data_IF_370614189006
#
_entry.id   IF_370614189006
#
_cell.length_a   1.000
_cell.length_b   1.000
_cell.length_c   1.000
_cell.angle_alpha   90.00
_cell.angle_beta   90.00
_cell.angle_gamma   90.00
#
_symmetry.space_group_name_H-M   'P 1'
#
loop_
_entity.id
_entity.type
_entity.pdbx_description
1 polymer ?
#
# COMPACT_ATOMS: atom_id res chain seq x y z
N UNK A 1 -10.93 -21.02 18.99
CA UNK A 1 -10.67 -20.02 18.85
C UNK A 1 -9.36 -20.13 17.98
N UNK A 2 -9.79 -20.25 16.97
CA UNK A 2 -8.18 -19.94 15.70
C UNK A 2 -7.73 -18.54 15.59
N UNK A 3 -6.82 -18.14 15.35
CA UNK A 3 -5.94 -17.06 14.81
C UNK A 3 -7.36 -15.86 14.62
N UNK A 4 -8.12 -16.16 14.43
CA UNK A 4 -9.30 -14.95 14.00
C UNK A 4 -10.04 -14.29 15.65
N UNK A 5 -10.21 -15.66 16.56
CA UNK A 5 -10.43 -15.30 17.81
C UNK A 5 -10.02 -14.79 18.46
N UNK A 6 -8.68 -14.35 18.33
CA UNK A 6 -7.13 -14.28 18.75
C UNK A 6 -6.91 -12.63 18.40
N UNK A 7 -7.26 -12.33 16.66
CA UNK A 7 -7.41 -11.00 16.59
C UNK A 7 -8.58 -10.30 16.96
N UNK A 8 -9.79 -10.78 17.12
CA UNK A 8 -10.78 -10.15 17.79
C UNK A 8 -10.83 -10.01 19.49
N UNK A 9 -10.27 -10.78 20.05
CA UNK A 9 -9.87 -10.62 21.22
C UNK A 9 -9.23 -9.26 21.85
N UNK A 10 -7.92 -9.26 20.70
CA UNK A 10 -7.09 -7.93 20.88
C UNK A 10 -7.79 -6.68 20.13
N UNK A 11 -8.54 -6.87 19.53
CA UNK A 11 -9.36 -5.40 18.83
C UNK A 11 -10.27 -4.94 20.16
N UNK A 12 -10.84 -6.23 20.16
CA UNK A 12 -11.92 -5.68 21.64
C UNK A 12 -11.33 -4.99 22.84
N UNK A 13 -10.00 -5.60 23.17
CA UNK A 13 -9.31 -5.23 24.26
C UNK A 13 -9.15 -3.32 24.25
N UNK A 14 -8.66 -3.11 23.08
CA UNK A 14 -8.09 -1.71 22.62
C UNK A 14 -9.31 -1.19 22.42
N UNK A 15 -10.94 -1.39 21.80
CA UNK A 15 -11.55 -0.48 21.73
C UNK A 15 -13.06 -0.23 22.37
N UNK A 16 -12.74 -1.36 23.14
CA UNK A 16 -14.36 -1.71 24.44
C UNK A 16 -14.16 -0.64 25.06
N UNK A 17 -15.48 -0.20 25.30
CA UNK A 17 -15.70 1.10 26.21
C UNK A 17 -15.50 2.69 25.33
N UNK A 18 -14.51 2.51 24.17
CA UNK A 18 -14.33 3.97 23.43
C UNK A 18 -15.68 4.53 22.64
N UNK A 19 -16.32 5.00 23.04
CA UNK A 19 -17.92 5.53 22.52
C UNK A 19 -17.78 6.75 21.66
N UNK A 20 -16.44 7.88 21.36
CA UNK A 20 -15.87 8.92 21.46
C UNK A 20 -15.66 8.68 20.10
N UNK A 21 -15.18 7.20 18.96
CA UNK A 21 -14.81 7.04 17.75
C UNK A 21 -15.85 7.09 16.44
N UNK A 22 -15.73 8.33 15.68
CA UNK A 22 -16.65 8.80 14.45
C UNK A 22 -16.75 7.58 13.20
N UNK A 23 -15.09 7.15 12.92
CA UNK A 23 -15.11 6.45 11.51
C UNK A 23 -13.57 5.71 11.45
N UNK A 24 -13.29 4.42 11.45
CA UNK A 24 -12.32 3.48 10.99
C UNK A 24 -11.39 4.15 9.45
N UNK A 25 -10.26 4.72 9.77
CA UNK A 25 -9.01 4.87 9.00
C UNK A 25 -8.22 4.11 8.97
N UNK A 26 -7.98 3.36 7.49
CA UNK A 26 -6.64 2.57 7.57
C UNK A 26 -5.96 2.74 6.33
N UNK A 27 -4.74 2.29 5.97
CA UNK A 27 -3.85 1.82 4.60
C UNK A 27 -4.10 0.47 4.84
N UNK A 28 -4.96 0.06 3.98
CA UNK A 28 -4.96 -1.81 3.70
C UNK A 28 -4.14 -1.79 3.38
N UNK A 29 -3.49 -3.58 3.98
CA UNK A 29 -2.63 -4.53 4.49
C UNK A 29 -1.12 -4.05 4.67
N UNK A 30 -0.77 -2.53 3.67
CA UNK A 30 0.59 -2.05 4.18
C UNK A 30 0.44 -0.55 4.40
N UNK A 31 1.26 -0.57 5.49
CA UNK A 31 1.43 1.36 5.94
C UNK A 31 2.72 1.72 5.52
N UNK A 32 2.78 2.31 4.20
CA UNK A 32 3.65 2.71 3.20
C UNK A 32 4.94 3.50 3.59
N UNK A 33 3.93 4.46 4.20
CA UNK A 33 5.59 5.96 4.65
C UNK A 33 5.72 5.42 6.23
N UNK A 34 5.12 4.58 7.04
CA UNK A 34 5.17 4.32 7.98
C UNK A 34 6.24 3.24 8.15
N UNK A 35 7.21 2.77 6.81
CA UNK A 35 8.22 1.68 6.80
C UNK A 35 7.60 0.68 6.48
N UNK A 36 6.83 0.37 5.33
CA UNK A 36 6.36 -0.80 4.51
C UNK A 36 6.13 -1.57 5.73
N UNK A 37 5.22 -1.24 6.61
CA UNK A 37 4.23 -2.27 7.20
C UNK A 37 3.35 -2.76 6.94
N UNK A 38 3.77 -4.26 6.63
CA UNK A 38 2.39 -5.31 6.25
C UNK A 38 1.76 -5.92 7.48
N UNK A 39 0.21 -5.68 7.48
CA UNK A 39 -0.34 -6.08 8.50
C UNK A 39 -1.16 -7.02 8.02
N UNK A 40 -1.54 -7.91 8.25
CA UNK A 40 -2.31 -9.46 8.22
C UNK A 40 -3.99 -9.05 7.58
N UNK A 41 -4.12 -9.60 6.78
CA UNK A 41 -5.54 -8.89 6.14
C UNK A 41 -6.48 -9.72 6.64
N UNK A 42 -6.74 -10.78 7.26
CA UNK A 42 -7.62 -11.34 8.42
C UNK A 42 -7.77 -10.50 9.24
N UNK A 43 -6.32 -9.86 10.17
CA UNK A 43 -6.88 -8.78 11.50
C UNK A 43 -7.31 -7.44 11.27
N UNK A 44 -7.09 -7.30 9.61
CA UNK A 44 -7.55 -5.69 9.50
C UNK A 44 -9.13 -5.97 9.10
N UNK A 45 -9.82 -7.32 8.26
CA UNK A 45 -10.81 -7.29 8.14
C UNK A 45 -12.17 -7.31 9.39
N UNK A 46 -11.27 -8.17 10.52
CA UNK A 46 -11.53 -8.28 12.12
C UNK A 46 -11.65 -6.74 12.33
N UNK A 47 -11.00 -6.09 12.35
CA UNK A 47 -11.01 -4.70 12.67
C UNK A 47 -12.33 -3.64 12.15
N UNK A 48 -12.29 -4.16 10.51
CA UNK A 48 -13.58 -3.34 9.63
C UNK A 48 -14.82 -3.65 9.95
N UNK A 49 -14.80 -5.36 10.46
CA UNK A 49 -16.01 -5.66 10.77
C UNK A 49 -16.44 -5.08 12.37
N UNK A 50 -15.66 -4.93 13.14
CA UNK A 50 -15.97 -4.51 14.60
C UNK A 50 -16.29 -2.92 14.43
N UNK A 51 -15.39 -2.25 13.46
CA UNK A 51 -16.09 -0.58 13.37
C UNK A 51 -17.61 -0.77 12.49
N UNK A 52 -17.92 -1.90 11.79
CA UNK A 52 -18.99 -1.74 11.37
C UNK A 52 -19.85 -1.81 12.42
N UNK A 53 -20.21 -3.27 12.58
CA UNK A 53 -21.19 -3.39 13.70
C UNK A 53 -21.18 -2.21 14.54
N UNK A 54 -20.56 -1.02 14.70
CA UNK A 54 -20.87 -0.34 15.59
C UNK A 54 -21.54 0.97 15.22
N UNK A 55 -21.77 1.00 13.77
CA UNK A 55 -22.40 2.31 12.86
C UNK A 55 -21.07 2.60 12.41
N UNK A 56 -19.55 2.99 12.58
CA UNK A 56 -19.01 3.42 11.93
C UNK A 56 -18.55 3.43 10.53
N UNK A 57 -18.22 4.17 9.64
CA UNK A 57 -17.97 4.03 8.69
C UNK A 57 -16.55 3.32 8.47
N UNK A 58 -16.07 3.29 7.39
CA UNK A 58 -15.09 2.56 7.39
C UNK A 58 -13.95 3.34 5.50
N UNK A 59 -12.95 3.57 5.99
CA UNK A 59 -12.09 4.65 4.88
C UNK A 59 -11.04 4.23 4.64
N UNK A 60 -10.89 3.79 3.29
CA UNK A 60 -9.56 2.93 3.01
C UNK A 60 -8.69 4.26 2.65
N UNK A 61 -7.33 4.16 3.08
CA UNK A 61 -6.35 5.08 1.93
C UNK A 61 -5.70 4.19 1.19
N UNK A 62 -6.58 4.24 -0.26
CA UNK A 62 -5.51 3.28 -1.34
C UNK A 62 -4.72 4.03 -1.91
N UNK A 63 -4.39 5.64 -1.54
CA UNK A 63 -3.31 6.30 -2.21
C UNK A 63 -2.02 5.83 -2.89
N UNK A 64 -1.00 4.74 -1.21
CA UNK A 64 -0.26 4.49 -1.63
C UNK A 64 -0.45 2.34 -2.32
N UNK A 65 -1.11 2.10 -1.72
CA UNK A 65 -1.77 0.42 -1.53
C UNK A 65 -2.60 0.17 -3.08
N UNK A 66 -3.67 1.29 -3.44
CA UNK A 66 -4.51 0.74 -4.75
C UNK A 66 -4.12 1.07 -5.74
N UNK A 67 -4.90 0.80 -6.97
CA UNK A 67 -4.63 1.34 -8.45
C UNK A 67 -3.83 -0.06 -8.57
N UNK A 68 -3.52 -1.02 -8.44
CA UNK A 68 -3.08 -2.22 -8.63
C UNK A 68 -1.72 -2.30 -8.60
N UNK A 69 -1.24 -1.39 -7.15
CA UNK A 69 -0.08 -1.61 -6.75
C UNK A 69 0.71 -2.85 -6.15
N UNK A 70 -0.61 -3.53 -5.53
CA UNK A 70 -0.81 -4.73 -5.10
C UNK A 70 -0.70 -6.12 -6.18
N UNK A 71 -0.81 -5.89 -7.52
CA UNK A 71 -1.63 -6.48 -8.11
C UNK A 71 -3.29 -6.57 -8.33
N UNK A 72 -4.14 -5.53 -7.71
CA UNK A 72 -5.31 -5.92 -7.82
C UNK A 72 -5.49 -4.51 -7.77
N UNK A 73 -6.85 -3.98 -8.37
CA UNK A 73 -7.34 -3.05 -8.80
C UNK A 73 -7.32 -1.79 -7.52
N UNK A 74 -8.26 -2.63 -6.29
CA UNK A 74 -8.23 -2.48 -4.97
C UNK A 74 -8.22 -3.18 -3.84
N UNK A 75 -7.39 -2.86 -2.75
CA UNK A 75 -7.36 -4.09 -2.02
C UNK A 75 -8.53 -4.52 -0.81
N UNK A 76 -9.61 -3.62 -1.04
CA UNK A 76 -11.08 -4.31 -0.81
C UNK A 76 -10.99 -5.80 -1.22
N UNK A 77 -10.56 -6.14 -2.50
CA UNK A 77 -10.37 -7.46 -2.48
C UNK A 77 -9.20 -8.54 -1.61
N UNK A 78 -8.27 -7.92 -1.22
CA UNK A 78 -7.17 -8.64 0.21
C UNK A 78 -8.12 -8.54 1.13
N UNK A 79 -8.60 -8.06 1.14
CA UNK A 79 -9.96 -7.80 2.96
C UNK A 79 -10.96 -8.31 2.75
N UNK A 80 -11.53 -8.56 1.23
CA UNK A 80 -12.65 -9.10 1.36
C UNK A 80 -14.04 -8.04 1.64
N UNK A 81 -13.79 -7.00 2.05
CA UNK A 81 -14.84 -6.48 2.57
C UNK A 81 -14.70 -5.04 1.80
N UNK A 82 -15.76 -4.31 1.15
CA UNK A 82 -15.52 -3.14 0.37
C UNK A 82 -15.55 -1.94 1.34
N UNK A 83 -15.02 -0.64 1.68
CA UNK A 83 -15.08 0.79 2.43
C UNK A 83 -16.53 1.33 2.29
N UNK A 84 -16.70 2.33 2.97
CA UNK A 84 -17.52 3.11 2.63
C UNK A 84 -17.04 4.52 1.98
N UNK A 85 -15.62 4.92 1.91
CA UNK A 85 -14.86 5.79 1.38
C UNK A 85 -13.64 5.08 1.03
N UNK A 86 -13.08 5.63 -0.29
CA UNK A 86 -11.63 5.28 -0.58
C UNK A 86 -10.70 6.61 -1.38
N UNK A 87 -9.60 6.84 -1.21
CA UNK A 87 -9.05 7.23 -1.41
C UNK A 87 -7.81 7.04 -2.12
N UNK A 88 -7.81 8.24 -3.46
CA UNK A 88 -6.87 7.36 -4.65
C UNK A 88 -5.81 8.47 -5.03
N UNK A 89 -4.67 8.55 -5.21
CA UNK A 89 -3.87 9.20 -5.90
C UNK A 89 -2.56 8.24 -6.81
N UNK A 90 -1.22 9.10 -6.43
CA UNK A 90 -0.20 8.34 -6.94
C UNK A 90 -0.44 7.85 -8.82
N UNK A 91 -0.55 6.58 -8.48
CA UNK A 91 -0.51 5.50 -10.10
C UNK A 91 -1.88 5.96 -10.61
N UNK A 92 -2.88 6.87 -9.74
CA UNK A 92 -4.29 7.28 -10.34
C UNK A 92 -3.86 8.23 -11.89
N UNK A 93 -2.61 8.44 -11.98
CA UNK A 93 -2.36 9.37 -13.05
C UNK A 93 -1.06 8.33 -13.99
N UNK A 94 -0.67 7.58 -13.58
CA UNK A 94 1.16 7.60 -13.18
C UNK A 94 1.74 8.16 -13.07
N UNK A 95 1.54 9.04 -12.12
CA UNK A 95 2.35 9.69 -11.31
C UNK A 95 2.87 10.62 -12.26
N UNK A 96 2.29 11.68 -13.47
CA UNK A 96 2.49 12.16 -14.17
C UNK A 96 1.99 13.65 -14.13
N UNK A 97 0.46 13.74 -13.52
CA UNK A 97 -0.33 14.88 -13.45
C UNK A 97 -0.73 14.97 -12.01
N UNK A 98 -1.24 15.98 -11.12
CA UNK A 98 -1.52 15.64 -9.60
C UNK A 98 -2.89 15.76 -10.00
N UNK A 99 -3.51 14.31 -9.39
CA UNK A 99 -5.12 14.49 -8.85
C UNK A 99 -4.94 13.32 -7.95
N UNK A 100 -6.01 13.94 -7.00
CA UNK A 100 -6.69 12.86 -6.23
C UNK A 100 -7.87 12.57 -6.10
N UNK A 101 -8.22 11.89 -5.96
CA UNK A 101 -10.25 11.18 -6.01
C UNK A 101 -10.21 10.78 -3.97
N UNK A 102 -11.67 11.40 -3.87
CA UNK A 102 -12.17 10.45 -2.51
C UNK A 102 -14.01 10.24 -3.28
N UNK A 103 -13.71 8.87 -3.13
CA UNK A 103 -15.05 8.08 -3.55
C UNK A 103 -15.86 7.87 -2.25
N UNK A 104 -16.94 7.93 -2.52
CA UNK A 104 -17.76 7.20 -0.71
C UNK A 104 -19.02 6.57 -1.69
N UNK A 105 -19.49 5.56 -0.80
CA UNK A 105 -20.79 4.92 -0.99
C UNK A 105 -21.92 6.06 -1.23
N UNK A 106 -23.02 5.36 -1.82
CA UNK A 106 -24.43 6.63 -1.99
C UNK A 106 -24.46 6.76 -1.11
N UNK A 107 -24.88 5.76 0.20
CA UNK A 107 -25.60 6.01 1.64
C UNK A 107 -24.80 7.74 1.64
N UNK A 108 -22.92 7.47 1.89
CA UNK A 108 -22.44 8.68 2.58
C UNK A 108 -22.66 9.76 1.50
N UNK A 109 -22.91 9.90 0.76
CA UNK A 109 -23.06 10.97 -0.66
C UNK A 109 -24.91 11.64 -0.44
N UNK A 110 -25.81 10.53 -0.23
CA UNK A 110 -26.81 10.91 0.21
C UNK A 110 -27.38 11.52 1.73
N UNK A 111 -26.51 11.36 2.50
CA UNK A 111 -26.04 12.16 3.78
C UNK A 111 -26.08 13.65 3.45
N UNK A 112 -24.78 14.19 2.73
CA UNK A 112 -25.50 15.63 2.45
C UNK A 112 -25.75 16.13 1.08
N UNK A 113 -26.86 15.14 0.40
CA UNK A 113 -28.05 15.73 -0.08
C UNK A 113 -29.20 16.46 0.18
N UNK A 114 -29.07 17.49 0.59
CA UNK A 114 -30.42 18.35 1.03
C UNK A 114 -30.93 19.99 0.75
N UNK A 115 -31.54 20.32 0.48
CA UNK A 115 -32.34 21.72 -0.17
C UNK A 115 -31.80 22.20 0.34
N UNK A 116 -31.25 22.71 1.66
CA UNK A 116 -30.65 23.39 2.60
C UNK A 116 -28.91 23.27 2.58
N UNK A 117 -28.08 24.51 2.76
CA UNK A 117 -26.62 24.23 2.70
C UNK A 117 -26.45 23.55 4.19
N UNK A 118 -27.17 23.35 5.32
CA UNK A 118 -26.93 22.87 6.77
C UNK A 118 -25.94 21.70 6.46
N UNK A 119 -26.84 20.47 5.50
CA UNK A 119 -25.91 19.52 5.17
C UNK A 119 -25.16 19.48 4.34
N UNK A 120 -24.89 20.25 2.99
CA UNK A 120 -24.11 19.81 2.12
C UNK A 120 -22.79 19.99 2.56
N UNK A 121 -21.95 19.46 1.39
CA UNK A 121 -20.69 19.29 1.63
C UNK A 121 -19.65 20.65 1.08
N UNK A 122 -19.81 21.29 1.84
CA UNK A 122 -18.85 22.84 1.32
C UNK A 122 -17.73 22.98 1.68
N UNK A 123 -16.99 21.98 0.22
CA UNK A 123 -15.56 21.64 0.17
C UNK A 123 -15.43 21.45 -0.89
N UNK A 124 -14.00 21.92 -1.94
CA UNK A 124 -13.85 22.19 -3.29
C UNK A 124 -12.61 22.93 -3.38
N UNK A 125 -11.97 22.66 -4.62
CA UNK A 125 -10.81 23.28 -4.91
C UNK A 125 -10.68 23.59 -6.38
N UNK A 126 -10.39 24.73 -6.62
CA UNK A 126 -10.09 25.15 -8.05
C UNK A 126 -9.72 24.50 -9.12
N UNK A 127 -9.18 23.25 -8.74
CA UNK A 127 -8.60 22.32 -9.70
C UNK A 127 -9.49 21.01 -9.63
N UNK A 128 -10.53 21.21 -8.82
CA UNK A 128 -11.41 19.92 -8.68
C UNK A 128 -11.76 19.13 -9.94
N UNK A 129 -11.67 18.28 -10.42
CA UNK A 129 -12.23 17.51 -11.72
C UNK A 129 -10.93 18.23 -13.16
N UNK A 130 -10.09 18.60 -12.39
CA UNK A 130 -9.44 19.73 -13.58
C UNK A 130 -9.21 18.83 -15.23
N UNK A 131 -9.80 19.10 -16.15
CA UNK A 131 -9.73 18.09 -17.51
C UNK A 131 -8.24 16.98 -17.85
N UNK A 132 -7.31 17.54 -17.74
CA UNK A 132 -5.77 17.16 -17.85
C UNK A 132 -5.65 16.35 -16.95
N UNK A 133 -6.01 16.42 -15.65
CA UNK A 133 -5.61 14.83 -14.81
C UNK A 133 -6.81 13.82 -15.06
N UNK A 134 -8.06 14.10 -15.52
CA UNK A 134 -8.54 13.47 -15.61
C UNK A 134 -8.57 12.51 -16.78
N UNK A 135 -7.92 13.20 -17.78
CA UNK A 135 -7.75 12.55 -19.16
C UNK A 135 -6.24 11.47 -18.68
N UNK A 136 -5.32 12.35 -17.76
CA UNK A 136 -3.97 11.07 -17.84
C UNK A 136 -4.81 10.12 -16.85
N UNK A 137 -5.72 10.17 -15.86
CA UNK A 137 -6.27 9.25 -15.59
C UNK A 137 -6.98 7.88 -16.00
N UNK A 138 -7.37 8.65 -16.83
CA UNK A 138 -8.49 7.95 -18.09
C UNK A 138 -7.71 6.57 -18.96
N UNK A 139 -6.89 7.54 -19.35
CA UNK A 139 -5.26 6.88 -20.01
C UNK A 139 -4.31 5.65 -18.88
N UNK A 140 -4.73 6.05 -17.54
CA UNK A 140 -3.62 5.35 -17.27
C UNK A 140 -4.72 4.00 -16.74
N UNK A 141 -5.56 4.28 -16.38
CA UNK A 141 -6.63 2.72 -16.23
C UNK A 141 -6.53 2.00 -17.82
N UNK A 142 -6.84 2.47 -18.89
CA UNK A 142 -6.59 2.28 -19.99
C UNK A 142 -5.87 1.47 -20.18
N UNK A 143 -4.53 1.79 -19.99
CA UNK A 143 -3.52 0.88 -20.07
C UNK A 143 -2.94 -0.01 -18.59
N UNK A 144 -3.86 0.05 -17.68
CA UNK A 144 -3.70 -0.95 -16.49
C UNK A 144 -4.40 -2.09 -16.67
N UNK A 145 -5.87 -2.29 -17.47
CA UNK A 145 -6.61 -2.75 -17.89
C UNK A 145 -5.95 -3.64 -18.85
N UNK A 146 -5.26 -3.08 -19.54
CA UNK A 146 -4.31 -3.75 -20.73
C UNK A 146 -3.31 -4.72 -20.64
N UNK A 147 -2.56 -4.28 -19.29
CA UNK A 147 -1.46 -4.62 -18.54
C UNK A 147 -2.30 -6.76 -17.99
N UNK A 148 -3.21 -6.14 -17.45
CA UNK A 148 -3.99 -7.40 -16.77
C UNK A 148 -4.74 -8.29 -17.31
N UNK A 149 -5.10 -7.85 -18.56
CA UNK A 149 -6.54 -9.49 -19.51
C UNK A 149 -5.33 -10.30 -19.40
N UNK A 150 -4.01 -10.16 -19.68
CA UNK A 150 -3.24 -11.42 -20.16
C UNK A 150 -2.92 -12.13 -18.82
N UNK A 151 -2.84 -11.77 -17.63
CA UNK A 151 -2.20 -12.49 -16.53
C UNK A 151 -3.91 -12.85 -15.75
N UNK A 152 -5.02 -12.95 -16.16
CA UNK A 152 -6.38 -13.69 -15.46
C UNK A 152 -6.63 -12.39 -14.03
N UNK A 153 -5.80 -11.18 -14.12
CA UNK A 153 -5.99 -9.98 -13.04
C UNK A 153 -5.27 -10.07 -12.16
N UNK A 154 -4.28 -10.90 -12.30
CA UNK A 154 -2.91 -11.06 -11.26
C UNK A 154 -1.15 -11.22 -11.95
N UNK A 155 -0.56 -10.05 -11.39
CA UNK A 155 0.62 -10.60 -12.07
C UNK A 155 1.65 -10.53 -11.13
N UNK A 156 2.52 -11.52 -11.10
CA UNK A 156 3.49 -11.70 -10.86
C UNK A 156 4.79 -11.01 -11.12
N UNK A 157 5.30 -10.02 -10.02
CA UNK A 157 6.26 -8.79 -10.35
C UNK A 157 7.69 -9.51 -9.38
N UNK A 158 7.56 -10.80 -8.73
CA UNK A 158 9.43 -10.69 -8.20
C UNK A 158 9.30 -12.90 -8.23
N UNK A 159 9.92 -12.89 -8.43
CA UNK A 159 10.60 -14.84 -8.23
C UNK A 159 10.47 -14.86 -6.69
N UNK A 160 9.59 -15.93 -6.12
CA UNK A 160 9.20 -15.67 -4.81
C UNK A 160 10.66 -16.58 -3.89
N UNK A 161 11.42 -17.45 -4.90
CA UNK A 161 12.29 -18.18 -4.77
C UNK A 161 13.08 -17.60 -4.30
N UNK A 162 13.88 -16.27 -5.24
CA UNK A 162 14.68 -15.36 -4.95
C UNK A 162 14.71 -14.49 -3.48
N UNK A 163 13.14 -13.71 -3.41
CA UNK A 163 12.81 -13.29 -2.69
C UNK A 163 13.14 -13.75 -0.98
N UNK A 164 13.03 -15.08 -0.87
CA UNK A 164 12.64 -15.94 -0.11
C UNK A 164 14.77 -16.33 0.69
N UNK A 165 15.06 -16.63 -1.33
CA UNK A 165 16.49 -16.45 -0.40
C UNK A 165 16.94 -15.08 0.34
N UNK A 166 16.87 -13.77 -0.50
CA UNK A 166 16.88 -12.70 0.58
C UNK A 166 16.84 -12.73 1.73
N UNK A 167 15.35 -13.28 2.06
CA UNK A 167 14.71 -13.30 3.63
C UNK A 167 15.83 -14.28 4.70
N UNK A 168 16.99 -14.84 3.97
CA UNK A 168 17.81 -15.76 4.83
C UNK A 168 19.17 -15.34 5.22
N UNK A 169 19.81 -14.04 3.80
CA UNK A 169 21.03 -13.44 4.00
C UNK A 169 21.29 -13.15 5.84
N UNK A 170 22.29 -12.94 5.75
CA UNK A 170 22.99 -12.25 7.41
C UNK A 170 22.47 -10.74 7.49
N UNK A 171 21.96 -10.85 8.58
CA UNK A 171 21.30 -9.01 8.36
C UNK A 171 19.85 -8.32 8.62
N UNK A 172 19.58 -9.58 7.55
CA UNK A 172 17.80 -9.31 6.96
C UNK A 172 17.28 -10.27 8.33
N UNK A 173 16.23 -9.22 8.36
CA UNK A 173 15.07 -10.26 9.36
C UNK A 173 13.73 -10.42 8.80
N UNK A 174 13.78 -9.19 7.77
CA UNK A 174 12.04 -9.95 6.68
C UNK A 174 12.37 -9.38 5.19
N UNK A 175 11.64 -9.99 4.40
CA UNK A 175 11.70 -9.55 2.74
C UNK A 175 10.31 -9.68 2.99
N UNK A 176 9.21 -9.19 2.11
CA UNK A 176 8.03 -9.15 1.55
C UNK A 176 7.90 -8.45 0.33
N UNK A 177 7.35 -9.54 -0.58
CA UNK A 177 6.97 -8.82 -1.70
C UNK A 177 5.81 -8.90 -2.23
N UNK A 178 5.30 -8.12 -2.58
CA UNK A 178 3.73 -8.01 -3.19
C UNK A 178 3.20 -6.82 -3.97
N UNK A 179 2.94 -7.71 -4.76
CA UNK A 179 2.57 -7.04 -6.21
C UNK A 179 3.78 -6.04 -6.88
N UNK A 180 3.59 -4.73 -6.90
CA UNK A 180 5.19 -4.13 -7.68
C UNK A 180 5.89 -3.57 -6.29
N UNK A 181 5.70 -4.02 -4.90
CA UNK A 181 6.47 -3.45 -4.26
C UNK A 181 7.29 -5.03 -3.64
N UNK A 182 8.43 -4.48 -3.06
CA UNK A 182 9.54 -5.38 -2.77
C UNK A 182 10.28 -4.81 -1.29
N UNK A 183 9.84 -5.17 0.15
CA UNK A 183 10.57 -4.94 0.97
C UNK A 183 11.51 -5.64 1.88
N UNK A 184 12.11 -4.88 2.16
CA UNK A 184 13.61 -6.00 3.01
C UNK A 184 13.91 -4.87 4.32
N UNK A 185 13.29 -5.25 5.82
CA UNK A 185 13.99 -5.12 6.99
C UNK A 185 14.77 -6.09 7.45
N UNK A 186 15.95 -4.85 7.64
CA UNK A 186 17.28 -5.14 8.13
C UNK A 186 17.07 -5.26 9.73
N UNK A 187 18.34 -6.47 10.23
CA UNK A 187 18.70 -6.46 11.34
C UNK A 187 19.87 -5.41 11.89
N UNK A 188 19.19 -5.04 13.51
CA UNK A 188 20.24 -4.18 13.91
C UNK A 188 19.37 -3.03 14.71
N UNK A 189 19.52 -2.01 15.35
CA UNK A 189 19.80 -0.72 16.03
C UNK A 189 18.21 -0.15 15.43
N UNK A 190 17.21 0.40 16.03
CA UNK A 190 16.45 1.06 15.79
C UNK A 190 16.70 2.61 15.59
N UNK A 191 15.70 3.76 14.54
CA UNK A 191 16.61 5.01 14.94
C UNK A 191 17.24 5.30 13.87
N UNK A 192 18.34 6.66 13.73
CA UNK A 192 19.46 7.33 13.35
C UNK A 192 20.34 6.21 12.70
N UNK A 193 21.19 5.14 13.70
CA UNK A 193 21.88 4.06 13.28
C UNK A 193 21.31 2.80 12.18
N UNK A 194 20.01 2.61 11.97
CA UNK A 194 18.98 1.99 11.06
C UNK A 194 19.37 2.66 9.76
N UNK A 195 18.83 3.76 9.51
CA UNK A 195 18.84 5.04 8.41
C UNK A 195 20.27 4.99 8.10
N UNK A 196 21.14 4.93 8.93
CA UNK A 196 22.67 5.24 7.81
C UNK A 196 23.11 3.98 7.41
N UNK A 197 22.91 2.79 8.00
CA UNK A 197 23.21 1.73 7.51
C UNK A 197 21.84 1.34 6.00
N UNK A 198 20.80 1.80 6.13
CA UNK A 198 20.02 1.21 4.80
C UNK A 198 20.49 2.64 3.68
N UNK A 199 20.81 3.59 4.33
CA UNK A 199 21.32 4.87 3.21
C UNK A 199 22.64 4.93 2.70
N UNK A 200 23.69 4.01 3.57
CA UNK A 200 24.81 3.18 2.73
C UNK A 200 24.72 1.94 1.54
N UNK A 201 23.68 1.02 2.02
CA UNK A 201 23.03 0.08 0.92
C UNK A 201 22.54 0.80 -0.31
N UNK A 202 21.51 2.26 0.19
CA UNK A 202 21.10 2.35 -1.09
C UNK A 202 21.53 3.46 -1.91
N UNK A 203 22.94 3.62 -1.27
CA UNK A 203 23.89 4.33 -2.06
C UNK A 203 24.97 3.49 -2.94
N UNK A 204 25.23 2.63 -1.87
CA UNK A 204 25.96 1.37 -3.78
C UNK A 204 24.87 0.57 -3.97
N UNK A 205 24.05 0.34 -4.13
CA UNK A 205 22.56 -0.12 -4.87
C UNK A 205 23.04 1.14 -6.25
N UNK A 206 22.58 2.59 -5.17
CA UNK A 206 22.86 3.47 -6.81
C UNK A 206 23.85 3.63 -7.62
N UNK A 207 24.81 3.25 -6.76
CA UNK A 207 26.09 3.02 -8.46
C UNK A 207 26.26 1.91 -9.33
N UNK A 208 25.37 0.63 -8.73
CA UNK A 208 24.83 -0.35 -9.72
C UNK A 208 23.58 -0.12 -10.57
N UNK A 209 22.83 1.46 -10.50
CA UNK A 209 21.70 1.98 -11.43
C UNK A 209 20.40 1.51 -10.44
N UNK A 210 20.52 1.16 -9.23
CA UNK A 210 19.59 0.76 -8.54
C UNK A 210 18.48 1.91 -7.41
N UNK A 211 17.74 2.63 -7.93
CA UNK A 211 17.14 3.37 -6.95
C UNK A 211 16.25 2.99 -6.10
N UNK A 212 16.08 2.84 -4.64
CA UNK A 212 15.85 2.15 -3.95
C UNK A 212 15.79 3.55 -2.58
N UNK A 213 14.24 3.66 -1.72
CA UNK A 213 13.83 4.41 -0.35
C UNK A 213 14.52 3.66 0.62
N UNK A 214 15.28 4.44 1.58
CA UNK A 214 15.60 3.73 3.28
C UNK A 214 14.28 4.78 3.89
N UNK A 215 13.66 3.75 4.31
CA UNK A 215 12.77 4.15 5.84
C UNK A 215 13.28 3.44 6.98
N UNK A 216 14.28 3.75 8.10
CA UNK A 216 14.41 3.65 9.13
C UNK A 216 15.11 2.61 8.68
N UNK A 217 14.97 1.00 9.40
CA UNK A 217 15.96 0.07 9.00
C UNK A 217 15.65 -0.85 8.31
N UNK A 218 14.05 -0.40 6.99
CA UNK A 218 13.98 -1.06 5.91
C UNK A 218 14.31 -0.51 4.82
N UNK A 219 14.66 -1.11 3.51
CA UNK A 219 14.82 -0.91 2.19
C UNK A 219 13.68 -1.49 1.07
N UNK A 220 12.97 -0.57 0.84
CA UNK A 220 11.84 -0.90 -0.02
C UNK A 220 11.66 -0.45 -1.61
N UNK A 221 11.46 -0.96 -2.57
CA UNK A 221 11.53 -1.27 -4.33
C UNK A 221 10.22 -1.26 -5.07
N UNK A 222 9.80 -0.38 -5.88
CA UNK A 222 8.92 -0.13 -5.99
C UNK A 222 8.80 0.15 -7.49
N UNK A 223 8.47 -1.00 -8.10
CA UNK A 223 8.14 -1.25 -9.34
C UNK A 223 7.24 -0.34 -9.93
N UNK A 224 7.14 -0.16 -11.58
CA UNK A 224 6.37 0.08 -12.28
C UNK A 224 5.04 -0.82 -12.52
N UNK A 225 3.82 -0.62 -12.56
CA UNK A 225 2.96 -1.86 -12.83
C UNK A 225 3.63 -2.26 -14.11
N UNK A 226 4.03 -1.81 -15.01
CA UNK A 226 4.16 -2.21 -16.33
C UNK A 226 5.71 -2.80 -16.61
N UNK A 227 6.64 -2.36 -15.39
CA UNK A 227 7.99 -3.17 -15.52
C UNK A 227 7.93 -4.90 -15.84
N UNK A 228 8.61 -5.28 -16.01
CA UNK A 228 9.11 -6.93 -16.45
C UNK A 228 9.31 -7.59 -15.58
N UNK A 229 8.53 -9.28 -15.63
CA UNK A 229 9.64 -9.93 -14.29
C UNK A 229 10.41 -10.03 -14.30
N UNK A 230 11.63 -10.11 -15.45
CA UNK A 230 12.46 -10.36 -15.54
C UNK A 230 13.42 -9.78 -14.94
N UNK A 231 12.95 -8.18 -15.17
CA UNK A 231 14.02 -6.86 -14.57
C UNK A 231 14.05 -6.34 -12.86
N UNK A 232 12.65 -7.23 -12.51
CA UNK A 232 12.49 -7.57 -11.06
C UNK A 232 13.23 -8.36 -10.42
N UNK A 233 13.71 -9.17 -10.54
CA UNK A 233 14.48 -10.72 -11.01
C UNK A 233 15.98 -10.05 -10.97
N UNK A 234 15.95 -9.38 -12.20
CA UNK A 234 17.07 -9.11 -12.24
C UNK A 234 17.69 -7.66 -10.73
N UNK A 235 16.95 -7.23 -10.64
CA UNK A 235 17.49 -6.11 -9.65
C UNK A 235 17.76 -7.14 -8.37
N UNK A 236 16.83 -8.42 -8.03
CA UNK A 236 16.99 -9.41 -6.91
C UNK A 236 18.34 -9.72 -6.94
N UNK A 237 18.53 -10.19 -7.70
CA UNK A 237 20.04 -10.72 -8.53
C UNK A 237 20.82 -9.78 -7.60
N UNK A 238 20.55 -8.17 -7.97
CA UNK A 238 21.83 -7.20 -7.33
C UNK A 238 21.84 -7.28 -5.59
N UNK A 239 20.46 -7.29 -5.43
CA UNK A 239 20.09 -7.52 -4.22
C UNK A 239 20.83 -8.36 -3.44
N UNK A 240 20.98 -9.70 -3.95
CA UNK A 240 21.55 -10.93 -3.61
C UNK A 240 23.20 -11.04 -3.13
N UNK A 241 23.61 -9.97 -4.22
CA UNK A 241 25.47 -9.53 -4.31
C UNK A 241 25.63 -8.59 -3.20
N UNK A 242 24.79 -7.90 -3.35
CA UNK A 242 25.23 -6.30 -2.87
C UNK A 242 24.77 -6.55 -1.03
N UNK A 243 23.72 -7.80 -0.58
CA UNK A 243 23.44 -7.57 0.76
C UNK A 243 24.36 -9.17 1.35
N UNK A 244 24.54 -10.06 0.46
CA UNK A 244 25.11 -11.10 0.89
C UNK A 244 26.62 -10.54 0.65
N UNK A 245 26.88 -9.93 0.00
CA UNK A 245 28.62 -9.92 -0.32
C UNK A 245 28.95 -9.02 1.38
N UNK A 246 30.58 -8.76 1.46
CA UNK A 246 31.28 -8.18 2.47
C UNK A 246 30.97 -6.59 2.40
N UNK A 247 30.13 -6.34 2.92
CA UNK A 247 29.85 -4.44 2.73
C UNK A 247 31.15 -4.18 2.83
N UNK A 248 31.96 -3.57 1.60
CA UNK A 248 32.76 -2.82 1.40
C UNK A 248 32.67 -1.50 1.64
#
# INVERSE_FOLDING_TARGET
GGLQGAYRESIRAELDGREDLGALLIEPVCQGAGGMKFIDPLWQRELVRYCRRRGMPVIYDEIFVGLYRFGYESTKDLLRIDPDIACYGKLLTGGTVPLGVTLATEDIFESFLDDGKANALLHGHSYTAHPIGCAAAVFAFEKYDALLKDDEGRRAYWDQDLVRQTSRLEGVRSSIALGTVLAIELEGEEGYAATERTGALAKALGKEGVYCRPLGNVLYFMCSPFTEKKECDDLLGILLGSIGGPLR
#
